data_IF_884133570954
#
_entry.id   IF_884133570954
#
_cell.length_a   1.000
_cell.length_b   1.000
_cell.length_c   1.000
_cell.angle_alpha   90.00
_cell.angle_beta   90.00
_cell.angle_gamma   90.00
#
_symmetry.space_group_name_H-M   'P 1'
#
loop_
_entity.id
_entity.type
_entity.pdbx_description
1 polymer ?
#
# COMPACT_ATOMS: atom_id res chain seq x y z
N UNK A 1 -84.10 -5.75 46.05
CA UNK A 1 -82.80 -6.08 45.04
C UNK A 1 -82.30 -5.31 44.65
N UNK A 2 -81.03 -4.72 45.50
CA UNK A 2 -79.93 -3.88 44.89
C UNK A 2 -78.95 -4.61 44.17
N UNK A 3 -78.75 -4.08 43.38
CA UNK A 3 -77.61 -4.27 42.68
C UNK A 3 -76.44 -3.59 43.27
N UNK A 4 -74.85 -4.54 43.63
CA UNK A 4 -73.86 -3.76 44.34
C UNK A 4 -73.12 -3.78 42.64
N UNK A 5 -72.69 -2.26 42.69
CA UNK A 5 -71.23 -1.91 42.03
C UNK A 5 -70.26 -1.89 42.55
N UNK A 6 -69.28 -3.06 42.37
CA UNK A 6 -68.02 -2.91 42.57
C UNK A 6 -66.80 -2.27 41.21
N UNK A 7 -66.63 -1.10 42.07
CA UNK A 7 -65.66 -0.16 40.70
C UNK A 7 -64.03 -0.66 41.30
N UNK A 8 -63.14 -1.19 40.32
CA UNK A 8 -62.07 -1.67 40.42
C UNK A 8 -61.07 -0.06 39.78
N UNK A 9 -60.74 0.00 41.07
CA UNK A 9 -59.71 1.44 40.46
C UNK A 9 -58.96 0.74 40.32
N UNK A 10 -58.34 0.34 38.89
CA UNK A 10 -56.64 0.17 38.13
C UNK A 10 -56.09 1.27 38.50
N UNK A 11 -55.31 1.57 39.64
CA UNK A 11 -54.13 2.59 39.49
C UNK A 11 -52.83 2.38 38.48
N UNK A 12 -53.11 2.97 37.49
CA UNK A 12 -51.99 2.94 36.26
C UNK A 12 -50.73 4.34 37.12
N UNK A 13 -49.79 3.54 37.89
CA UNK A 13 -48.82 4.65 38.09
C UNK A 13 -48.26 4.53 37.13
N UNK A 14 -48.29 6.14 36.28
CA UNK A 14 -47.14 6.66 35.10
C UNK A 14 -46.09 6.33 35.45
N UNK A 15 -45.91 5.29 35.11
CA UNK A 15 -43.81 4.91 35.04
C UNK A 15 -43.82 5.66 34.16
N UNK A 16 -42.97 7.00 34.85
CA UNK A 16 -41.69 7.80 34.09
C UNK A 16 -41.07 7.18 33.34
N UNK A 17 -41.62 6.92 32.05
CA UNK A 17 -40.00 6.57 31.37
C UNK A 17 -38.94 8.09 30.80
N UNK A 18 -38.00 8.33 31.53
CA UNK A 18 -37.41 9.02 31.87
C UNK A 18 -35.68 8.77 31.47
N UNK A 19 -35.81 7.66 30.66
CA UNK A 19 -34.23 7.63 30.26
C UNK A 19 -34.30 7.49 28.00
N UNK A 20 -34.45 8.09 27.88
CA UNK A 20 -33.88 8.58 26.09
C UNK A 20 -32.94 7.42 25.94
N UNK A 21 -33.27 6.02 25.51
CA UNK A 21 -31.89 4.72 25.10
C UNK A 21 -31.31 5.54 24.35
N UNK A 22 -29.99 5.34 23.89
CA UNK A 22 -29.00 6.21 23.44
C UNK A 22 -28.09 4.69 22.73
N UNK A 23 -27.75 4.50 21.62
CA UNK A 23 -27.00 3.91 20.91
C UNK A 23 -26.10 4.07 19.66
N UNK A 24 -24.64 3.50 20.40
CA UNK A 24 -23.90 4.38 19.03
C UNK A 24 -22.97 3.03 18.74
N UNK A 25 -21.90 2.88 17.58
CA UNK A 25 -21.07 2.38 17.47
C UNK A 25 -19.99 2.73 18.23
N UNK A 26 -19.21 1.70 18.85
CA UNK A 26 -18.42 1.43 20.00
C UNK A 26 -16.86 1.35 19.42
N UNK A 27 -17.33 -0.19 18.70
CA UNK A 27 -15.68 -0.46 18.06
C UNK A 27 -16.12 -1.05 16.69
N UNK A 28 -15.23 -1.13 15.48
CA UNK A 28 -15.46 -1.90 14.65
C UNK A 28 -14.36 -2.68 14.25
N UNK A 29 -14.05 -4.33 13.75
CA UNK A 29 -13.53 -4.54 12.93
C UNK A 29 -13.49 -5.17 11.38
N UNK A 30 -12.65 -4.58 10.70
CA UNK A 30 -12.43 -5.18 9.55
C UNK A 30 -11.56 -6.52 9.00
N UNK A 31 -11.05 -6.37 9.66
CA UNK A 31 -10.16 -8.17 9.40
C UNK A 31 -10.39 -9.19 10.88
N UNK A 32 -10.82 -9.39 11.03
CA UNK A 32 -11.43 -10.41 12.34
C UNK A 32 -11.50 -11.66 12.35
N UNK A 33 -11.80 -12.45 10.72
CA UNK A 33 -11.20 -13.59 10.32
C UNK A 33 -10.04 -13.75 9.32
N UNK A 34 -8.80 -13.97 9.88
CA UNK A 34 -7.81 -13.98 8.98
C UNK A 34 -7.90 -15.00 7.42
N UNK A 35 -7.59 -14.26 6.77
CA UNK A 35 -7.54 -15.36 5.29
C UNK A 35 -8.95 -15.31 4.83
N UNK A 36 -10.17 -14.76 5.55
CA UNK A 36 -10.97 -14.62 4.74
C UNK A 36 -11.33 -14.10 3.17
N UNK A 37 -12.00 -14.54 2.39
CA UNK A 37 -12.04 -13.68 1.36
C UNK A 37 -13.26 -12.03 0.91
N UNK A 38 -14.04 -12.40 2.65
CA UNK A 38 -14.77 -11.11 2.77
C UNK A 38 -14.44 -9.76 3.60
N UNK A 39 -13.19 -10.63 4.00
CA UNK A 39 -12.31 -9.24 5.25
C UNK A 39 -11.32 -8.32 4.96
N UNK A 40 -10.88 -7.52 5.32
CA UNK A 40 -10.25 -7.09 5.30
C UNK A 40 -8.44 -7.55 5.54
N UNK A 41 -7.59 -7.13 4.71
CA UNK A 41 -6.13 -7.91 4.39
C UNK A 41 -5.87 -7.07 5.99
N UNK A 42 -4.65 -7.88 6.73
CA UNK A 42 -3.63 -8.02 7.40
C UNK A 42 -2.70 -7.21 7.07
N UNK A 43 -2.51 -5.94 8.05
CA UNK A 43 -1.77 -4.75 7.97
C UNK A 43 -0.73 -4.69 9.52
N UNK A 44 0.58 -4.02 8.86
CA UNK A 44 1.24 -3.76 9.68
C UNK A 44 1.50 -2.01 9.90
N UNK A 45 1.90 -1.83 11.06
CA UNK A 45 2.71 -0.76 11.11
C UNK A 45 4.34 -0.41 10.84
N UNK A 46 4.59 -1.74 11.32
CA UNK A 46 6.16 -1.12 11.20
C UNK A 46 6.75 -2.92 10.96
N UNK A 47 7.99 -3.30 11.25
CA UNK A 47 8.51 -4.80 11.19
C UNK A 47 7.81 -5.34 11.89
N UNK A 48 7.85 -4.92 13.10
CA UNK A 48 7.63 -5.62 14.57
C UNK A 48 5.73 -5.70 14.68
N UNK A 49 5.35 -4.50 14.55
CA UNK A 49 3.62 -4.37 15.25
C UNK A 49 2.83 -4.09 14.08
N UNK A 50 1.76 -5.28 14.31
CA UNK A 50 0.84 -5.57 13.41
C UNK A 50 -0.38 -3.90 14.05
N UNK A 51 -1.32 -3.64 12.81
CA UNK A 51 -2.59 -2.93 12.93
C UNK A 51 -3.46 -3.51 14.23
N UNK A 52 -3.93 -2.54 15.38
CA UNK A 52 -4.62 -3.12 16.00
C UNK A 52 -5.86 -3.53 15.95
N UNK A 53 -6.50 -4.29 16.30
CA UNK A 53 -7.57 -4.96 15.93
C UNK A 53 -8.62 -4.63 17.53
N UNK A 54 -9.66 -4.09 17.39
CA UNK A 54 -10.31 -3.56 16.49
C UNK A 54 -9.49 -2.18 15.82
N UNK A 55 -9.69 -2.24 14.49
CA UNK A 55 -8.95 -0.69 13.69
C UNK A 55 -10.00 0.48 13.52
N UNK A 56 -11.02 0.23 14.73
CA UNK A 56 -11.79 1.85 14.81
C UNK A 56 -12.31 1.49 15.80
N UNK A 57 -12.26 2.72 17.12
CA UNK A 57 -12.16 2.59 18.24
C UNK A 57 -13.11 3.75 18.74
N UNK A 58 -14.40 4.54 19.03
CA UNK A 58 -14.69 5.30 19.74
C UNK A 58 -13.25 6.27 20.32
N UNK A 59 -13.55 7.47 19.99
CA UNK A 59 -13.09 8.99 20.46
C UNK A 59 -11.25 8.09 20.19
N UNK A 60 -10.83 7.22 19.81
CA UNK A 60 -9.70 7.19 19.36
C UNK A 60 -9.27 7.45 17.88
N UNK A 61 -7.89 7.80 17.20
CA UNK A 61 -7.69 8.04 16.23
C UNK A 61 -7.77 6.30 15.06
N UNK A 62 -8.72 6.63 13.87
CA UNK A 62 -8.67 5.29 13.66
C UNK A 62 -7.64 4.85 12.75
N UNK A 63 -7.76 3.32 12.22
CA UNK A 63 -6.52 2.60 11.97
C UNK A 63 -6.53 2.17 10.23
N UNK A 64 -6.28 2.69 9.79
CA UNK A 64 -6.55 1.80 8.42
C UNK A 64 -6.64 0.89 8.10
N UNK A 65 -7.07 -0.05 7.26
CA UNK A 65 -7.44 -1.19 6.23
C UNK A 65 -7.58 -1.12 4.73
N UNK A 66 -7.21 -2.59 4.10
CA UNK A 66 -7.06 -2.70 2.94
C UNK A 66 -7.96 -3.59 2.53
N UNK A 67 -8.26 -3.70 0.99
CA UNK A 67 -9.07 -4.36 0.39
C UNK A 67 -8.62 -4.83 -0.81
N UNK A 68 -9.11 -6.18 -1.67
CA UNK A 68 -8.96 -6.13 -2.76
C UNK A 68 -9.97 -5.74 -3.78
N UNK A 69 -9.13 -5.01 -5.16
CA UNK A 69 -10.02 -4.57 -5.79
C UNK A 69 -11.28 -5.22 -6.62
N UNK A 70 -12.35 -4.85 -6.65
CA UNK A 70 -13.69 -5.59 -7.00
C UNK A 70 -14.31 -6.36 -5.70
N UNK A 71 -13.90 -6.67 -4.48
CA UNK A 71 -14.03 -7.66 -3.36
C UNK A 71 -15.52 -6.47 -2.78
N UNK A 72 -16.56 -7.57 -2.92
CA UNK A 72 -17.78 -7.68 -2.69
C UNK A 72 -18.46 -8.29 -1.49
N UNK A 73 -19.64 -8.33 -1.11
CA UNK A 73 -19.82 -8.74 0.53
C UNK A 73 -19.31 -8.86 1.36
N UNK A 74 -18.31 -8.16 1.75
CA UNK A 74 -17.63 -7.82 2.63
C UNK A 74 -18.27 -7.69 4.44
N UNK A 75 -17.53 -8.05 5.05
CA UNK A 75 -18.21 -8.24 6.26
C UNK A 75 -17.32 -7.38 7.24
N UNK A 76 -17.99 -6.89 8.40
CA UNK A 76 -17.41 -6.10 9.81
C UNK A 76 -18.09 -6.64 10.84
N UNK A 77 -17.00 -7.02 11.99
CA UNK A 77 -17.75 -6.78 13.06
C UNK A 77 -18.20 -5.61 13.80
N UNK A 78 -19.27 -5.16 14.39
CA UNK A 78 -19.50 -4.17 15.04
C UNK A 78 -20.03 -4.37 16.77
N UNK A 79 -19.40 -3.47 17.51
CA UNK A 79 -19.61 -3.82 18.97
C UNK A 79 -20.88 -2.30 18.67
N UNK A 80 -21.67 -2.24 19.74
CA UNK A 80 -22.49 -0.95 20.13
C UNK A 80 -22.62 -0.70 21.71
N UNK A 81 -22.33 0.30 22.13
CA UNK A 81 -22.57 0.78 23.46
C UNK A 81 -23.65 1.58 23.50
N UNK A 82 -24.29 1.56 24.55
CA UNK A 82 -25.81 2.13 24.79
C UNK A 82 -25.70 2.08 26.55
N UNK A 83 -26.57 3.04 27.00
CA UNK A 83 -27.66 3.16 28.11
C UNK A 83 -28.56 2.24 28.78
N UNK A 84 -28.69 0.77 27.90
CA UNK A 84 -29.68 -0.13 28.25
C UNK A 84 -28.56 -1.54 27.79
N UNK A 85 -29.11 -2.37 28.73
CA UNK A 85 -28.46 -3.67 28.51
C UNK A 85 -28.61 -4.54 27.31
N UNK A 86 -30.27 -4.89 27.43
CA UNK A 86 -31.00 -5.72 26.48
C UNK A 86 -31.42 -5.06 25.49
N UNK A 87 -31.37 -5.57 24.42
CA UNK A 87 -31.94 -4.45 23.53
C UNK A 87 -32.13 -5.33 21.81
N UNK A 88 -33.28 -5.09 21.30
CA UNK A 88 -33.45 -5.18 19.61
C UNK A 88 -32.80 -4.41 19.27
N UNK A 89 -31.91 -4.50 17.87
CA UNK A 89 -31.52 -3.47 17.12
C UNK A 89 -32.04 -3.58 15.43
N UNK A 90 -32.29 -2.29 15.31
CA UNK A 90 -32.48 -2.01 13.86
C UNK A 90 -31.75 -1.35 13.21
N UNK A 91 -30.55 -1.44 12.18
CA UNK A 91 -29.32 -0.86 11.82
C UNK A 91 -29.72 -0.23 10.31
N UNK A 92 -29.35 0.83 10.15
CA UNK A 92 -28.80 1.65 8.52
C UNK A 92 -27.75 1.93 8.80
N UNK A 93 -26.69 2.13 7.89
CA UNK A 93 -25.44 2.26 7.30
C UNK A 93 -25.83 3.09 5.98
N UNK A 94 -24.88 4.01 6.12
CA UNK A 94 -25.45 4.91 4.87
C UNK A 94 -23.93 5.60 4.34
N UNK A 95 -23.13 5.80 3.26
CA UNK A 95 -21.93 6.39 2.90
C UNK A 95 -22.31 7.93 2.50
N UNK A 96 -22.01 8.05 3.58
CA UNK A 96 -22.00 10.26 3.20
C UNK A 96 -21.16 10.89 2.62
N UNK A 97 -20.43 10.80 2.49
CA UNK A 97 -18.91 10.91 1.62
C UNK A 97 -17.84 10.31 1.10
N UNK A 98 -17.05 10.45 0.27
CA UNK A 98 -16.63 10.38 -0.56
C UNK A 98 -16.41 8.23 -0.78
N UNK A 99 -15.51 7.30 -1.02
CA UNK A 99 -15.86 6.47 -1.42
C UNK A 99 -15.68 4.73 -0.42
N UNK A 100 -17.33 4.86 0.17
CA UNK A 100 -16.99 3.97 1.05
C UNK A 100 -17.23 2.89 0.47
N UNK A 101 -16.89 1.82 1.64
CA UNK A 101 -16.98 0.00 1.63
C UNK A 101 -18.39 -0.61 1.80
N UNK A 102 -19.30 0.21 1.21
CA UNK A 102 -20.60 -0.68 1.51
C UNK A 102 -21.85 0.40 2.07
N UNK A 103 -23.06 -0.62 1.63
CA UNK A 103 -24.32 -0.02 3.02
C UNK A 103 -24.88 -0.87 3.72
N UNK A 104 -25.56 -1.04 4.68
CA UNK A 104 -26.66 -1.67 5.00
C UNK A 104 -28.12 -0.98 5.48
N UNK A 105 -28.76 -1.75 4.70
CA UNK A 105 -30.39 -1.07 4.77
C UNK A 105 -31.21 -2.52 5.83
N UNK A 106 -31.70 -2.20 6.83
CA UNK A 106 -32.76 -2.79 7.98
C UNK A 106 -32.06 -3.90 8.58
N UNK A 107 -31.00 -3.66 8.80
CA UNK A 107 -30.59 -4.93 9.66
C UNK A 107 -31.33 -5.42 10.96
N UNK A 108 -31.78 -6.16 10.98
CA UNK A 108 -32.47 -6.53 12.48
C UNK A 108 -31.07 -7.68 13.46
N UNK A 109 -31.28 -7.32 14.50
CA UNK A 109 -30.31 -7.95 15.91
C UNK A 109 -31.79 -8.25 16.44
N UNK A 110 -31.61 -9.24 17.06
CA UNK A 110 -32.73 -9.95 18.19
C UNK A 110 -31.47 -10.33 19.47
N UNK A 111 -31.65 -9.78 20.53
CA UNK A 111 -31.31 -9.83 21.68
C UNK A 111 -29.75 -9.72 21.95
N UNK A 112 -29.34 -8.50 21.72
CA UNK A 112 -28.18 -7.96 21.63
C UNK A 112 -27.91 -7.13 23.24
N UNK A 113 -26.61 -7.64 23.60
CA UNK A 113 -25.88 -7.49 24.97
C UNK A 113 -25.21 -6.46 24.83
N UNK A 114 -24.59 -5.22 25.58
CA UNK A 114 -23.72 -4.21 25.40
C UNK A 114 -22.50 -4.58 24.97
N UNK A 115 -22.02 -5.99 25.25
CA UNK A 115 -20.38 -6.13 25.29
C UNK A 115 -20.54 -7.47 23.51
N UNK A 116 -21.33 -7.75 23.02
CA UNK A 116 -21.72 -8.37 21.52
C UNK A 116 -21.06 -7.57 20.78
N UNK A 117 -20.32 -8.52 19.99
CA UNK A 117 -19.78 -8.45 18.46
C UNK A 117 -20.97 -8.68 17.92
N UNK A 118 -20.97 -7.96 16.60
CA UNK A 118 -22.27 -8.28 15.64
C UNK A 118 -21.40 -8.13 14.10
N UNK A 119 -22.00 -9.43 13.58
CA UNK A 119 -21.45 -9.54 12.14
C UNK A 119 -22.10 -8.41 10.84
N UNK A 120 -21.74 -7.60 10.05
CA UNK A 120 -22.96 -7.25 9.54
C UNK A 120 -21.98 -7.51 7.99
N UNK A 121 -22.83 -8.00 7.36
CA UNK A 121 -22.81 -7.75 5.50
C UNK A 121 -22.70 -6.66 5.04
N UNK A 122 -22.16 -5.94 4.26
CA UNK A 122 -22.11 -4.39 3.67
C UNK A 122 -22.29 -4.95 2.43
N UNK A 123 -23.38 -4.16 1.67
CA UNK A 123 -23.63 -4.13 0.33
C UNK A 123 -22.49 -3.33 -0.68
N UNK A 124 -22.50 -3.82 -2.09
CA UNK A 124 -21.83 -2.90 -3.20
C UNK A 124 -20.63 -3.23 -2.85
N UNK A 125 -19.39 -2.58 -3.78
CA UNK A 125 -17.94 -3.33 -4.06
C UNK A 125 -16.99 -2.28 -3.64
N UNK A 126 -15.99 -3.00 -3.42
CA UNK A 126 -14.74 -2.31 -3.64
C UNK A 126 -14.19 -1.67 -4.92
N UNK A 127 -13.83 -0.57 -5.42
CA UNK A 127 -13.27 0.22 -6.85
C UNK A 127 -11.97 -0.70 -7.47
N UNK A 128 -12.64 -1.12 -8.50
CA UNK A 128 -11.30 -1.88 -9.27
C UNK A 128 -9.94 -1.49 -9.76
N UNK A 129 -9.49 0.10 -8.90
CA UNK A 129 -8.59 0.36 -9.24
C UNK A 129 -7.67 0.73 -7.88
N UNK A 130 -6.57 0.88 -7.54
CA UNK A 130 -5.57 1.01 -6.71
C UNK A 130 -5.87 2.35 -6.24
N UNK A 131 -5.97 2.51 -4.55
CA UNK A 131 -5.43 4.09 -4.07
C UNK A 131 -5.75 4.26 -2.49
N UNK A 132 -5.66 5.28 -2.28
CA UNK A 132 -5.96 5.29 -1.00
C UNK A 132 -7.36 6.30 -0.97
N UNK A 133 -8.24 5.56 -0.23
CA UNK A 133 -9.79 6.34 -0.04
C UNK A 133 -9.96 6.56 0.96
N UNK A 134 -10.87 7.61 1.29
CA UNK A 134 -11.41 8.09 2.50
C UNK A 134 -13.17 7.85 2.39
N UNK A 135 -13.70 7.82 3.67
CA UNK A 135 -15.27 7.69 3.42
C UNK A 135 -15.38 8.01 4.93
N UNK A 136 -16.96 8.52 4.77
CA UNK A 136 -17.80 9.00 6.11
C UNK A 136 -19.16 8.12 6.03
N UNK A 137 -19.24 6.62 7.28
CA UNK A 137 -20.31 6.30 6.79
C UNK A 137 -21.30 7.71 8.08
N UNK A 138 -22.67 7.28 7.89
CA UNK A 138 -23.65 7.39 9.10
C UNK A 138 -24.58 6.28 9.18
N UNK A 139 -24.34 6.17 10.86
CA UNK A 139 -25.22 5.19 11.15
C UNK A 139 -26.41 5.80 11.59
N UNK A 140 -27.73 5.01 11.31
CA UNK A 140 -28.87 4.61 11.87
C UNK A 140 -29.38 3.70 12.61
N UNK A 141 -29.61 4.06 14.04
CA UNK A 141 -29.90 2.70 14.90
C UNK A 141 -31.07 2.86 15.75
N UNK A 142 -31.99 1.77 15.81
CA UNK A 142 -32.84 1.99 16.46
C UNK A 142 -33.18 0.55 17.41
N UNK A 143 -33.16 1.26 18.47
CA UNK A 143 -32.52 0.40 19.85
C UNK A 143 -33.98 0.00 20.53
N UNK A 144 -34.62 -0.88 20.86
CA UNK A 144 -36.09 -1.85 21.06
C UNK A 144 -35.97 -2.30 22.62
N UNK A 145 -35.81 -2.06 23.91
CA UNK A 145 -35.35 -3.01 25.04
C UNK A 145 -36.07 -3.98 24.99
N UNK A 146 -36.05 -5.00 25.47
CA UNK A 146 -36.04 -6.68 25.62
C UNK A 146 -37.38 -6.36 26.84
N UNK A 147 -36.90 -6.13 27.81
CA UNK A 147 -37.69 -6.14 29.00
C UNK A 147 -38.34 -4.75 29.46
N UNK A 148 -38.57 -4.24 28.30
CA UNK A 148 -38.61 -2.10 28.53
C UNK A 148 -40.20 -2.06 27.79
N UNK A 149 -41.15 -1.42 28.56
CA UNK A 149 -42.58 -0.90 27.59
C UNK A 149 -41.79 0.02 26.42
N UNK A 150 -42.54 -0.27 25.54
CA UNK A 150 -42.65 0.73 24.37
C UNK A 150 -41.69 2.00 24.01
N UNK A 151 -40.88 1.99 24.71
CA UNK A 151 -39.58 3.13 24.67
C UNK A 151 -38.37 2.90 23.31
N UNK A 152 -38.72 2.99 22.28
CA UNK A 152 -37.69 3.35 20.80
C UNK A 152 -36.86 4.57 20.84
N UNK A 153 -35.90 4.13 21.17
CA UNK A 153 -34.75 5.27 20.56
C UNK A 153 -34.15 5.29 19.18
N UNK A 154 -33.81 6.24 18.48
CA UNK A 154 -32.89 6.53 17.22
C UNK A 154 -32.07 7.29 17.29
N UNK A 155 -31.05 6.55 17.38
CA UNK A 155 -29.32 7.35 17.55
C UNK A 155 -28.78 7.76 16.75
N UNK A 156 -28.12 8.82 15.77
CA UNK A 156 -27.66 9.09 14.60
C UNK A 156 -26.14 9.26 15.02
N UNK A 157 -25.57 8.76 14.35
CA UNK A 157 -23.48 8.54 14.61
C UNK A 157 -23.15 8.68 13.02
N UNK A 158 -21.74 9.38 13.46
CA UNK A 158 -21.03 8.84 12.14
C UNK A 158 -19.49 8.06 12.23
N UNK A 159 -18.68 7.59 11.58
CA UNK A 159 -17.75 7.58 11.38
C UNK A 159 -16.56 7.06 10.83
N UNK A 160 -15.44 7.74 10.10
CA UNK A 160 -14.36 8.69 9.06
C UNK A 160 -13.69 7.16 9.21
N UNK A 161 -13.12 6.96 8.38
CA UNK A 161 -12.24 5.62 7.73
C UNK A 161 -11.61 5.84 6.42
N UNK A 162 -10.49 5.30 6.51
CA UNK A 162 -9.47 5.32 5.51
C UNK A 162 -9.12 3.44 4.89
N UNK A 163 -9.59 3.70 3.61
CA UNK A 163 -8.89 2.03 3.10
C UNK A 163 -8.01 2.47 1.72
N UNK A 164 -6.94 1.24 2.17
CA UNK A 164 -6.59 0.68 0.53
C UNK A 164 -7.09 -0.13 -0.24
N UNK A 165 -6.94 0.23 -1.76
CA UNK A 165 -7.55 -0.63 -2.64
C UNK A 165 -6.29 -1.15 -3.24
N UNK A 166 -6.01 -2.73 -3.08
CA UNK A 166 -4.96 -3.25 -3.72
C UNK A 166 -5.68 -4.19 -5.09
N UNK A 167 -4.28 -4.51 -6.21
CA UNK A 167 -4.51 -5.10 -7.59
C UNK A 167 -5.04 -6.71 -6.63
N UNK A 168 -4.16 -7.38 -5.82
CA UNK A 168 -4.19 -8.32 -5.61
C UNK A 168 -4.01 -8.98 -4.40
N UNK A 169 -3.75 -9.92 -3.26
CA UNK A 169 -3.62 -10.40 -2.52
C UNK A 169 -1.60 -10.22 -2.47
N UNK A 170 -1.29 -9.29 -1.27
CA UNK A 170 0.17 -9.28 -1.20
C UNK A 170 0.64 -10.17 -1.26
N UNK A 171 2.15 -10.22 -1.38
CA UNK A 171 2.84 -11.37 -1.97
C UNK A 171 4.42 -11.13 -1.49
N UNK A 172 4.95 -12.21 -1.11
CA UNK A 172 6.56 -11.98 -0.22
C UNK A 172 6.98 -11.08 -0.99
N UNK A 173 7.86 -10.57 -0.20
CA UNK A 173 8.39 -10.27 0.75
C UNK A 173 7.30 -9.01 2.11
N UNK A 174 6.00 -9.01 1.92
CA UNK A 174 5.18 -7.73 2.09
C UNK A 174 3.62 -8.73 2.45
N UNK A 175 3.74 -10.15 2.62
CA UNK A 175 2.58 -10.25 3.02
C UNK A 175 1.23 -9.87 3.99
N UNK A 176 2.09 -8.99 4.56
CA UNK A 176 1.09 -8.00 5.35
C UNK A 176 1.98 -6.95 5.20
N UNK A 177 0.98 -5.97 4.12
CA UNK A 177 2.08 -4.66 4.09
C UNK A 177 2.16 -3.62 5.25
N UNK A 178 2.77 -2.55 5.17
CA UNK A 178 2.91 -1.99 6.37
C UNK A 178 1.87 -0.65 5.94
N UNK A 179 1.41 0.07 6.73
CA UNK A 179 0.38 1.14 6.55
C UNK A 179 1.58 3.02 5.46
N UNK A 180 2.73 2.52 5.99
CA UNK A 180 3.27 3.65 5.25
C UNK A 180 3.60 3.00 4.02
N UNK A 181 4.09 2.35 3.86
CA UNK A 181 4.61 1.91 2.69
C UNK A 181 3.10 1.69 1.14
N UNK A 182 2.19 1.81 1.91
CA UNK A 182 1.17 1.43 1.19
C UNK A 182 0.64 3.06 1.10
N UNK A 183 0.59 3.87 1.95
CA UNK A 183 0.33 5.17 1.71
C UNK A 183 1.63 6.07 0.41
N UNK A 184 2.38 5.38 -0.16
CA UNK A 184 3.07 6.01 -0.89
C UNK A 184 2.90 4.99 -2.33
N UNK A 185 2.53 3.63 -2.00
CA UNK A 185 2.78 2.79 -3.34
C UNK A 185 1.14 3.13 -3.67
N UNK A 186 0.18 3.17 -2.75
CA UNK A 186 -1.34 3.58 -3.17
C UNK A 186 -1.45 4.86 -3.89
N UNK A 187 -0.64 5.70 -3.66
CA UNK A 187 -0.19 6.87 -3.87
C UNK A 187 -0.33 7.69 -5.87
N UNK A 188 1.68 6.61 -5.45
CA UNK A 188 1.91 6.48 -6.72
C UNK A 188 1.21 5.80 -8.17
N UNK A 189 0.40 4.71 -7.95
CA UNK A 189 -0.62 3.80 -8.35
C UNK A 189 -1.73 4.04 -8.17
N UNK A 190 -2.49 5.12 -7.81
CA UNK A 190 -3.73 6.03 -7.91
C UNK A 190 -4.43 5.25 -9.10
N UNK A 191 -5.44 4.62 -9.14
CA UNK A 191 -6.31 4.76 -10.56
C UNK A 191 -5.74 3.43 -11.55
N UNK A 192 -4.91 2.91 -11.12
CA UNK A 192 -4.57 1.62 -12.19
C UNK A 192 -5.11 0.40 -11.77
N UNK A 193 -5.39 -0.12 -12.37
CA UNK A 193 -6.51 -1.48 -12.36
C UNK A 193 -5.43 -2.99 -13.07
N UNK A 194 -4.61 -2.75 -13.65
CA UNK A 194 -3.73 -4.10 -13.79
C UNK A 194 -2.44 -3.92 -13.50
N UNK A 195 -1.85 -4.96 -13.42
CA UNK A 195 -0.40 -5.28 -12.56
C UNK A 195 0.53 -4.26 -13.44
N UNK A 196 0.74 -4.45 -14.79
CA UNK A 196 1.75 -3.31 -15.56
C UNK A 196 1.60 -2.28 -15.32
N UNK A 197 0.46 -1.45 -15.29
CA UNK A 197 0.74 -0.05 -14.78
C UNK A 197 0.68 -0.03 -13.88
N UNK A 198 0.50 -0.34 -12.97
CA UNK A 198 0.91 -0.03 -11.59
C UNK A 198 2.40 -0.38 -11.34
N UNK A 199 3.05 -1.55 -11.79
CA UNK A 199 4.49 -1.60 -11.64
C UNK A 199 4.88 -0.05 -12.44
N UNK A 200 4.88 0.23 -13.90
CA UNK A 200 4.97 1.57 -14.41
C UNK A 200 5.17 2.16 -13.25
N UNK A 201 4.08 2.96 -12.87
CA UNK A 201 3.65 3.64 -11.80
C UNK A 201 4.55 3.70 -10.03
N UNK A 202 4.79 2.32 -9.83
CA UNK A 202 5.69 2.50 -8.66
C UNK A 202 7.23 2.34 -9.22
N UNK A 203 7.53 2.62 -10.39
CA UNK A 203 9.13 2.37 -11.02
C UNK A 203 9.06 3.81 -10.98
N UNK A 204 8.11 4.80 -11.40
CA UNK A 204 8.07 6.29 -11.85
C UNK A 204 7.99 7.13 -9.99
N UNK A 205 7.48 6.64 -9.39
CA UNK A 205 7.57 7.57 -7.99
C UNK A 205 8.73 6.85 -7.44
N UNK A 206 9.49 5.87 -7.73
CA UNK A 206 10.58 5.15 -7.27
C UNK A 206 11.71 6.47 -7.16
N UNK A 207 11.31 6.39 -8.84
CA UNK A 207 12.77 7.26 -9.54
C UNK A 207 12.45 8.42 -8.84
N UNK A 208 11.67 8.99 -9.30
CA UNK A 208 10.90 10.50 -9.14
C UNK A 208 10.18 11.24 -7.44
N UNK A 209 9.97 10.49 -6.76
CA UNK A 209 9.20 11.03 -5.72
C UNK A 209 9.98 10.50 -4.44
N UNK A 210 11.34 9.74 -4.60
CA UNK A 210 12.06 9.64 -3.08
C UNK A 210 13.18 10.39 -3.26
N UNK A 211 13.39 11.52 -4.02
CA UNK A 211 14.23 12.55 -3.34
C UNK A 211 16.14 11.77 -3.54
N UNK A 212 16.30 10.36 -3.71
CA UNK A 212 17.35 10.15 -3.64
C UNK A 212 18.24 10.03 -4.62
N UNK A 213 19.59 9.78 -4.29
CA UNK A 213 20.74 10.05 -5.19
C UNK A 213 21.56 9.13 -5.74
N UNK A 214 21.91 8.80 -6.94
CA UNK A 214 22.71 7.49 -7.17
C UNK A 214 24.33 7.41 -6.15
N UNK A 215 24.93 6.73 -5.75
CA UNK A 215 26.17 6.74 -5.50
C UNK A 215 26.64 6.65 -5.95
N UNK A 216 27.49 7.78 -6.98
CA UNK A 216 28.34 8.02 -8.32
C UNK A 216 30.12 7.62 -7.59
N UNK A 217 30.41 7.54 -6.18
CA UNK A 217 31.13 7.13 -5.63
C UNK A 217 32.21 5.95 -6.01
N UNK A 218 31.16 5.08 -5.76
CA UNK A 218 31.71 3.87 -5.56
C UNK A 218 30.58 2.43 -5.33
N UNK A 219 29.22 2.95 -5.74
CA UNK A 219 28.02 2.54 -5.85
C UNK A 219 27.33 1.85 -4.51
N UNK A 220 28.24 1.95 -3.99
CA UNK A 220 27.64 1.81 -2.50
C UNK A 220 26.22 1.56 -1.88
N UNK A 221 25.65 0.46 -1.42
CA UNK A 221 23.82 0.41 -0.87
C UNK A 221 23.98 1.03 0.19
N UNK A 222 22.86 1.70 0.61
CA UNK A 222 22.25 1.65 1.95
C UNK A 222 21.52 1.26 2.96
N UNK A 223 20.09 0.65 1.97
CA UNK A 223 19.12 0.21 2.32
C UNK A 223 19.35 -1.24 2.49
N UNK A 224 20.79 -1.98 2.17
CA UNK A 224 20.99 -3.43 1.40
C UNK A 224 22.21 -3.79 2.60
N UNK A 225 21.93 -5.08 2.78
CA UNK A 225 22.59 -5.39 4.06
C UNK A 225 23.14 -6.44 3.11
N UNK A 226 24.32 -6.93 2.83
CA UNK A 226 25.47 -7.71 2.27
C UNK A 226 24.66 -8.30 0.68
N UNK A 227 24.41 -6.79 -0.16
CA UNK A 227 24.30 -7.24 -1.70
C UNK A 227 23.22 -7.72 -2.24
N UNK A 228 23.10 -8.60 -3.20
CA UNK A 228 22.09 -9.26 -3.27
C UNK A 228 21.26 -9.84 -2.73
N UNK A 229 21.92 -10.99 -1.57
CA UNK A 229 20.83 -11.53 -0.90
C UNK A 229 20.91 -11.39 0.45
N UNK A 230 20.95 -10.45 0.95
CA UNK A 230 20.82 -9.46 2.10
C UNK A 230 19.57 -9.31 2.18
N UNK A 231 19.53 -8.74 3.59
CA UNK A 231 18.15 -8.35 3.99
C UNK A 231 18.08 -6.45 3.23
N UNK A 232 16.42 -6.14 3.17
CA UNK A 232 15.90 -5.05 2.93
C UNK A 232 15.78 -3.93 4.20
N UNK A 233 16.50 -3.00 4.43
CA UNK A 233 15.91 -2.17 5.61
C UNK A 233 15.01 -1.17 4.92
N UNK A 234 13.90 -1.72 5.13
CA UNK A 234 12.33 -0.72 4.72
C UNK A 234 12.29 -0.15 5.78
N UNK A 235 12.52 -0.07 6.73
CA UNK A 235 12.01 1.19 8.01
C UNK A 235 13.09 2.40 7.93
N UNK A 236 14.07 2.25 8.00
CA UNK A 236 14.93 3.08 7.62
C UNK A 236 14.41 3.88 5.95
N UNK A 237 14.60 3.42 5.03
CA UNK A 237 13.97 3.65 3.77
C UNK A 237 12.77 4.70 3.40
N UNK A 238 11.68 4.17 4.34
CA UNK A 238 10.66 4.78 4.31
C UNK A 238 10.50 6.04 5.18
N UNK A 239 11.70 6.22 6.69
CA UNK A 239 11.62 7.41 7.19
C UNK A 239 12.21 8.40 6.27
N UNK A 240 13.45 8.21 5.25
CA UNK A 240 13.95 8.41 4.57
C UNK A 240 13.82 9.46 2.72
N UNK A 241 12.77 8.86 2.57
CA UNK A 241 11.93 9.04 1.12
C UNK A 241 11.65 10.69 1.41
N UNK A 242 12.01 11.60 0.46
CA UNK A 242 12.07 12.86 0.49
C UNK A 242 13.15 13.17 0.78
N UNK A 243 14.61 12.79 1.17
CA UNK A 243 15.96 13.20 1.53
C UNK A 243 16.63 13.67 0.46
N UNK A 244 16.72 14.62 0.04
CA UNK A 244 17.88 14.65 -1.51
C UNK A 244 19.09 14.58 -1.04
N UNK A 245 20.07 14.37 -0.23
CA UNK A 245 21.06 13.75 0.30
C UNK A 245 21.58 12.28 -0.12
N UNK A 246 20.44 11.74 0.02
CA UNK A 246 20.64 10.06 0.02
C UNK A 246 20.97 9.55 -0.71
N UNK A 247 21.96 9.00 -0.31
CA UNK A 247 22.93 8.14 -1.92
C UNK A 247 22.33 6.62 -1.87
N UNK A 248 21.85 5.91 -3.04
CA UNK A 248 21.58 4.60 -2.81
C UNK A 248 22.14 4.21 -4.72
N UNK A 249 21.88 2.57 -4.21
CA UNK A 249 22.19 2.19 -5.47
C UNK A 249 21.37 0.96 -5.74
N UNK A 250 21.51 0.43 -7.10
CA UNK A 250 20.55 -0.73 -7.62
C UNK A 250 20.18 -1.83 -6.94
N UNK A 251 20.85 -2.01 -6.06
CA UNK A 251 20.70 -2.89 -5.01
C UNK A 251 19.44 -2.59 -4.11
N UNK A 252 19.06 -1.67 -3.70
CA UNK A 252 18.04 -0.70 -2.77
C UNK A 252 16.90 -0.52 -3.62
N UNK A 253 17.12 0.43 -4.90
CA UNK A 253 16.10 0.64 -5.43
C UNK A 253 15.94 -0.78 -6.57
N UNK A 254 16.16 -1.56 -6.47
CA UNK A 254 15.49 -3.32 -7.23
C UNK A 254 14.84 -3.78 -6.03
N UNK A 255 15.21 -3.74 -4.67
CA UNK A 255 14.37 -4.15 -3.56
C UNK A 255 13.76 -3.54 -3.02
N UNK A 256 13.56 -1.86 -3.55
CA UNK A 256 12.38 -0.91 -2.98
C UNK A 256 11.54 -1.56 -3.94
N UNK A 257 11.40 -2.18 -5.55
CA UNK A 257 10.52 -1.83 -6.65
C UNK A 257 9.95 -3.63 -6.12
N UNK A 258 10.79 -4.23 -5.68
CA UNK A 258 10.12 -5.63 -5.44
C UNK A 258 8.99 -5.76 -4.43
N UNK A 259 9.70 -4.48 -3.15
CA UNK A 259 9.02 -4.73 -2.01
C UNK A 259 7.59 -3.74 -2.41
N UNK A 260 7.87 -2.73 -2.93
CA UNK A 260 6.28 -1.55 -2.89
C UNK A 260 5.34 -2.69 -4.01
N UNK A 261 6.03 -3.52 -4.88
CA UNK A 261 5.08 -3.96 -6.15
C UNK A 261 4.30 -5.14 -4.96
N UNK A 262 4.86 -6.11 -4.24
CA UNK A 262 4.07 -7.45 -4.10
C UNK A 262 3.76 -6.89 -2.44
N UNK A 263 3.95 -5.65 -2.09
CA UNK A 263 2.50 -4.77 -1.06
C UNK A 263 1.02 -4.91 -2.14
N UNK A 264 1.44 -4.41 -2.83
CA UNK A 264 -0.20 -4.34 -4.08
C UNK A 264 -0.59 -5.41 -4.63
N UNK A 265 0.23 -6.44 -4.39
CA UNK A 265 0.04 -7.85 -4.94
C UNK A 265 0.96 -8.39 -6.41
N UNK A 266 1.73 -7.22 -7.00
CA UNK A 266 2.20 -7.05 -8.28
C UNK A 266 3.17 -8.30 -8.03
N UNK A 267 3.33 -9.85 -8.67
CA UNK A 267 4.42 -10.81 -8.22
C UNK A 267 5.66 -10.34 -9.26
N UNK A 268 6.25 -9.52 -9.29
CA UNK A 268 7.91 -9.24 -9.77
C UNK A 268 8.88 -10.08 -9.47
N UNK A 269 10.50 -10.52 -9.91
CA UNK A 269 11.36 -10.78 -9.75
C UNK A 269 12.40 -9.94 -9.57
N UNK A 270 13.18 -10.17 -8.58
CA UNK A 270 14.57 -9.07 -7.95
C UNK A 270 15.56 -10.00 -9.31
N UNK A 271 16.22 -9.11 -10.09
CA UNK A 271 16.86 -9.64 -10.71
C UNK A 271 18.41 -9.29 -10.60
N UNK A 272 19.46 -9.60 -10.62
CA UNK A 272 20.92 -9.67 -10.70
C UNK A 272 21.44 -9.90 -12.16
N UNK A 273 22.28 -8.99 -12.10
CA UNK A 273 22.80 -9.09 -13.90
C UNK A 273 24.59 -9.22 -13.03
N UNK A 274 25.68 -9.83 -13.69
CA UNK A 274 26.94 -10.11 -13.06
C UNK A 274 27.17 -11.24 -13.99
N UNK A 275 28.55 -10.58 -15.11
CA UNK A 275 28.94 -9.37 -15.49
C UNK A 275 27.73 -7.98 -15.68
N UNK A 276 28.16 -7.01 -15.58
CA UNK A 276 26.85 -5.74 -16.34
C UNK A 276 27.82 -5.41 -17.67
N UNK A 277 28.49 -4.64 -17.14
CA UNK A 277 29.59 -3.44 -18.47
C UNK A 277 29.82 -2.13 -18.16
N UNK A 278 29.84 -1.37 -19.45
CA UNK A 278 30.53 0.20 -19.90
C UNK A 278 29.04 0.11 -20.10
N UNK A 279 28.13 1.66 -20.17
CA UNK A 279 27.59 1.99 -20.09
C UNK A 279 27.39 3.05 -21.21
N UNK A 280 25.96 2.91 -21.88
CA UNK A 280 25.72 3.60 -22.87
C UNK A 280 25.08 5.02 -21.92
N UNK A 281 25.10 6.21 -22.42
CA UNK A 281 24.31 7.56 -21.68
C UNK A 281 23.23 7.43 -20.62
N UNK A 282 23.83 7.17 -19.71
CA UNK A 282 22.41 7.01 -18.66
C UNK A 282 21.91 7.93 -17.40
N UNK A 283 20.92 8.25 -17.31
CA UNK A 283 20.17 8.34 -16.05
C UNK A 283 20.14 8.30 -15.02
N UNK A 284 21.18 8.12 -13.85
CA UNK A 284 20.82 7.38 -12.45
C UNK A 284 19.62 8.37 -11.95
N UNK A 285 19.16 7.53 -10.94
CA UNK A 285 18.49 8.21 -10.33
C UNK A 285 18.92 9.67 -9.39
N UNK A 286 18.50 10.91 -9.56
CA UNK A 286 18.39 12.02 -9.11
C UNK A 286 20.01 12.64 -9.69
N UNK A 287 20.73 12.41 -10.90
CA UNK A 287 21.82 12.59 -11.69
C UNK A 287 21.56 13.12 -12.92
N UNK A 288 22.23 13.65 -13.78
CA UNK A 288 22.01 13.87 -14.69
C UNK A 288 22.72 12.41 -15.98
N UNK A 289 22.76 12.80 -17.47
CA UNK A 289 23.36 11.76 -18.23
C UNK A 289 24.85 11.56 -17.97
N UNK A 290 24.80 10.56 -17.81
CA UNK A 290 26.32 9.97 -17.51
C UNK A 290 26.57 8.29 -18.31
N UNK A 291 27.83 8.30 -19.30
CA UNK A 291 28.10 7.17 -19.41
C UNK A 291 29.32 6.80 -18.55
N UNK A 292 29.73 7.41 -17.35
CA UNK A 292 31.22 7.21 -16.37
C UNK A 292 30.41 7.36 -15.48
N UNK A 293 29.56 5.77 -14.40
CA UNK A 293 28.67 6.09 -13.64
C UNK A 293 29.21 6.08 -12.08
N UNK A 294 30.57 5.95 -12.09
CA UNK A 294 31.14 6.10 -11.03
C UNK A 294 32.26 7.68 -11.02
N UNK A 295 31.93 8.66 -11.73
CA UNK A 295 32.88 9.56 -11.65
C UNK A 295 33.58 10.55 -10.55
N UNK A 296 32.55 10.26 -9.02
CA UNK A 296 33.42 11.00 -8.23
C UNK A 296 34.46 10.24 -7.87
N UNK A 297 34.78 8.63 -7.92
CA UNK A 297 35.33 7.62 -7.47
C UNK A 297 37.32 8.60 -7.53
N UNK A 298 38.25 8.55 -6.88
CA UNK A 298 39.06 9.51 -7.26
C UNK A 298 40.04 8.27 -8.21
N UNK A 299 39.74 7.43 -8.72
CA UNK A 299 40.54 6.57 -9.89
C UNK A 299 39.91 6.68 -11.21
N UNK A 300 38.78 7.26 -11.46
CA UNK A 300 38.15 7.94 -12.63
C UNK A 300 38.19 9.08 -12.75
N UNK A 301 37.92 9.32 -14.03
CA UNK A 301 37.66 10.47 -14.60
C UNK A 301 36.50 11.49 -14.25
N UNK A 302 36.61 12.74 -14.04
CA UNK A 302 35.85 13.69 -13.40
C UNK A 302 34.51 13.98 -14.07
N UNK A 303 34.31 13.73 -15.61
CA UNK A 303 33.73 14.18 -16.05
C UNK A 303 32.71 12.78 -16.43
N UNK A 304 31.35 12.82 -16.62
CA UNK A 304 29.96 12.37 -16.88
C UNK A 304 30.17 11.60 -17.68
N UNK A 305 30.74 12.41 -19.02
CA UNK A 305 30.58 11.62 -20.27
C UNK A 305 32.02 11.34 -20.49
N UNK A 306 32.40 10.02 -21.23
CA UNK A 306 33.80 10.27 -22.15
C UNK A 306 33.49 9.30 -22.87
N UNK A 307 35.12 9.50 -23.89
CA UNK A 307 34.82 8.64 -24.81
C UNK A 307 34.21 7.31 -25.05
N UNK A 308 33.85 7.09 -25.78
CA UNK A 308 33.12 5.69 -26.03
C UNK A 308 34.21 4.43 -26.14
N UNK A 309 35.30 4.65 -26.47
CA UNK A 309 36.37 3.92 -26.77
C UNK A 309 37.03 3.55 -25.59
N UNK A 310 36.91 4.78 -24.35
CA UNK A 310 37.33 4.55 -22.73
C UNK A 310 37.24 3.62 -22.43
N UNK A 311 38.24 3.31 -21.67
CA UNK A 311 38.40 2.07 -20.52
C UNK A 311 38.92 2.63 -18.92
N UNK A 312 38.68 1.63 -18.11
CA UNK A 312 39.42 2.08 -16.57
C UNK A 312 40.93 2.76 -16.65
N UNK A 313 41.20 1.99 -17.69
CA UNK A 313 42.89 2.98 -17.79
C UNK A 313 43.21 4.18 -18.08
N UNK A 314 42.08 4.94 -19.20
CA UNK A 314 41.98 5.88 -18.77
C UNK A 314 40.90 6.60 -18.40
N UNK A 315 40.44 6.39 -17.34
CA UNK A 315 39.34 6.73 -16.44
C UNK A 315 37.57 7.02 -16.55
N UNK A 316 37.10 5.87 -17.76
CA UNK A 316 36.28 5.58 -17.82
C UNK A 316 35.36 4.33 -16.34
N UNK A 317 34.87 4.41 -15.76
CA UNK A 317 33.97 3.80 -15.02
C UNK A 317 32.99 2.35 -15.69
N UNK A 318 32.71 1.76 -15.03
CA UNK A 318 31.73 0.45 -15.39
C UNK A 318 30.62 0.14 -14.44
N UNK A 319 29.44 -0.34 -14.29
CA UNK A 319 28.68 -1.42 -13.40
C UNK A 319 29.31 -2.33 -13.69
N UNK A 320 29.62 -2.95 -12.50
CA UNK A 320 30.38 -4.40 -12.59
C UNK A 320 28.92 -5.39 -12.15
N UNK A 321 27.73 -4.86 -12.06
CA UNK A 321 26.97 -5.28 -11.84
C UNK A 321 25.75 -4.61 -11.72
N UNK A 322 24.72 -5.14 -11.90
CA UNK A 322 22.90 -4.30 -11.67
C UNK A 322 22.21 -4.85 -11.66
N UNK A 323 21.07 -3.98 -10.59
CA UNK A 323 20.02 -4.56 -10.24
C UNK A 323 18.53 -4.61 -10.50
N UNK A 324 17.53 -4.86 -10.81
CA UNK A 324 15.75 -4.29 -11.26
C UNK A 324 14.91 -5.38 -11.01
N UNK A 325 13.95 -4.89 -11.42
CA UNK A 325 12.92 -6.12 -11.41
C UNK A 325 12.46 -6.61 -13.42
N UNK A 326 11.62 -7.26 -12.55
CA UNK A 326 10.79 -8.00 -14.23
C UNK A 326 9.38 -8.81 -13.83
N UNK A 327 8.84 -8.67 -14.53
CA UNK A 327 7.29 -9.12 -14.52
C UNK A 327 6.95 -9.55 -15.90
N UNK A 328 6.51 -10.68 -16.68
CA UNK A 328 6.11 -11.69 -17.65
C UNK A 328 7.07 -10.97 -18.56
N UNK A 329 8.54 -11.47 -18.30
CA UNK A 329 9.76 -10.53 -19.19
C UNK A 329 10.10 -9.29 -19.23
N UNK A 330 8.97 -8.33 -18.71
CA UNK A 330 9.75 -6.85 -19.08
C UNK A 330 10.67 -6.81 -17.67
N UNK A 331 11.57 -5.82 -18.53
CA UNK A 331 12.21 -5.48 -17.29
C UNK A 331 11.39 -3.27 -16.58
N UNK A 332 11.53 -3.46 -15.20
CA UNK A 332 11.77 -2.11 -14.84
C UNK A 332 12.19 -2.03 -13.59
N UNK A 333 12.90 -0.62 -14.48
CA UNK A 333 14.22 -0.47 -13.54
C UNK A 333 14.24 1.31 -12.93
N UNK A 334 14.41 1.15 -11.58
CA UNK A 334 13.95 2.27 -11.01
C UNK A 334 15.12 2.89 -10.37
N UNK A 335 16.30 2.66 -10.78
CA UNK A 335 17.14 3.18 -11.14
C UNK A 335 17.85 4.34 -11.62
N UNK A 336 17.27 3.42 -13.07
CA UNK A 336 17.84 4.48 -14.64
C UNK A 336 16.64 5.21 -15.44
N UNK A 337 16.91 6.45 -16.25
CA UNK A 337 16.28 6.08 -17.38
C UNK A 337 17.41 5.87 -18.37
N UNK A 338 17.48 5.91 -19.49
CA UNK A 338 18.14 5.33 -21.01
C UNK A 338 18.01 6.84 -21.65
N UNK A 339 19.47 6.81 -22.56
CA UNK A 339 18.93 6.90 -24.30
C UNK A 339 18.83 6.39 -25.17
N UNK A 340 17.95 6.89 -25.84
CA UNK A 340 17.11 6.01 -27.06
C UNK A 340 17.34 6.45 -28.13
N UNK A 341 18.24 7.54 -28.75
CA UNK A 341 18.34 8.42 -29.90
C UNK A 341 19.54 7.50 -30.38
N UNK A 342 19.93 8.20 -32.10
CA UNK A 342 20.99 7.41 -32.54
C UNK A 342 21.97 7.10 -32.36
N UNK A 343 22.95 7.87 -31.29
CA UNK A 343 23.91 7.93 -30.70
C UNK A 343 23.77 8.03 -29.44
N UNK A 344 23.73 6.99 -28.53
CA UNK A 344 23.97 7.16 -26.86
C UNK A 344 24.98 7.71 -26.25
N UNK A 345 25.91 8.00 -27.02
CA UNK A 345 27.14 8.62 -26.41
C UNK A 345 27.28 10.35 -26.77
N UNK A 346 26.57 11.16 -27.83
CA UNK A 346 26.33 12.14 -27.80
C UNK A 346 25.28 12.90 -27.78
N UNK A 347 25.73 14.27 -27.63
CA UNK A 347 24.42 15.01 -27.77
C UNK A 347 23.85 15.31 -28.92
N UNK A 348 22.29 15.55 -29.12
CA UNK A 348 21.13 15.57 -28.06
C UNK A 348 20.75 14.11 -27.84
N UNK A 349 20.45 14.02 -26.23
CA UNK A 349 20.33 12.88 -25.98
C UNK A 349 18.75 12.50 -25.70
N UNK A 350 18.15 11.74 -26.28
CA UNK A 350 16.42 11.22 -26.07
C UNK A 350 16.04 10.59 -25.08
N UNK A 351 15.66 11.56 -23.89
CA UNK A 351 15.24 9.99 -22.63
C UNK A 351 14.11 9.37 -22.58
N UNK A 352 14.31 8.29 -22.17
CA UNK A 352 13.34 7.20 -22.16
C UNK A 352 13.44 6.53 -20.42
N UNK A 353 12.27 6.03 -20.19
CA UNK A 353 12.33 5.51 -19.23
C UNK A 353 12.53 3.34 -19.40
N UNK A 354 13.12 3.20 -18.60
CA UNK A 354 13.88 2.26 -19.06
C UNK A 354 12.76 0.98 -18.15
N UNK A 355 11.49 0.51 -18.10
CA UNK A 355 10.59 0.16 -18.00
C UNK A 355 9.82 -0.44 -19.28
N UNK A 356 8.76 -2.17 -19.31
CA UNK A 356 8.15 -2.81 -20.13
C UNK A 356 9.21 -2.98 -21.86
N UNK A 357 10.66 -3.49 -21.41
CA UNK A 357 11.49 -3.87 -22.19
C UNK A 357 11.51 -5.58 -22.20
N UNK A 358 11.53 -6.23 -23.33
CA UNK A 358 12.40 -6.99 -22.73
C UNK A 358 14.05 -7.01 -22.55
N UNK A 359 14.76 -8.44 -22.07
CA UNK A 359 15.95 -8.23 -21.76
C UNK A 359 16.67 -7.65 -22.70
N UNK A 360 16.54 -8.29 -23.75
CA UNK A 360 17.41 -7.95 -25.02
C UNK A 360 17.34 -6.69 -25.32
N UNK A 361 16.84 -6.01 -25.67
CA UNK A 361 15.97 -4.43 -25.52
C UNK A 361 16.49 -3.67 -24.58
N UNK A 362 16.28 -4.02 -23.29
CA UNK A 362 16.93 -3.39 -21.58
C UNK A 362 18.78 -3.25 -22.53
N UNK A 363 19.18 -4.35 -22.19
CA UNK A 363 20.44 -4.77 -22.46
C UNK A 363 21.29 -3.72 -23.70
N UNK A 364 20.41 -3.68 -25.02
CA UNK A 364 21.04 -2.64 -25.99
C UNK A 364 21.10 -1.00 -25.56
N UNK A 365 20.22 -1.00 -25.38
CA UNK A 365 19.94 0.31 -24.69
C UNK A 365 20.64 0.61 -23.16
N UNK A 366 20.89 0.27 -22.54
CA UNK A 366 21.32 0.73 -21.21
C UNK A 366 23.34 0.51 -21.06
N UNK A 367 23.98 -0.95 -22.17
CA UNK A 367 25.04 -1.60 -21.88
C UNK A 367 25.44 -1.36 -22.91
N UNK A 368 26.76 -0.61 -23.07
CA UNK A 368 27.61 -0.20 -24.30
C UNK A 368 28.35 -1.64 -24.88
N UNK A 369 28.87 -1.29 -26.15
CA UNK A 369 28.64 -2.61 -27.08
C UNK A 369 30.51 -2.03 -27.45
N UNK A 370 31.09 -1.29 -26.72
CA UNK A 370 32.60 -0.63 -27.49
C UNK A 370 33.21 -0.16 -26.25
N UNK A 371 34.24 -0.58 -25.87
CA UNK A 371 34.66 -2.39 -26.05
C UNK A 371 33.23 -2.94 -25.04
N UNK A 372 32.75 -3.64 -26.14
CA UNK A 372 32.29 -4.81 -26.05
C UNK A 372 32.75 -5.67 -24.24
N UNK A 373 31.68 -5.55 -23.50
CA UNK A 373 32.24 -6.08 -22.26
C UNK A 373 30.34 -7.39 -22.20
N UNK A 374 30.96 -9.01 -22.15
CA UNK A 374 30.03 -9.37 -22.50
C UNK A 374 29.18 -9.73 -20.99
N UNK A 375 27.40 -8.70 -21.32
CA UNK A 375 27.06 -9.14 -20.26
C UNK A 375 26.24 -10.29 -19.83
N UNK A 376 26.31 -10.69 -19.10
CA UNK A 376 25.27 -11.99 -18.65
C UNK A 376 23.94 -11.95 -18.61
N UNK A 377 23.32 -13.20 -18.43
CA UNK A 377 21.84 -13.18 -18.19
C UNK A 377 21.60 -13.01 -16.81
N UNK A 378 20.15 -12.34 -16.54
CA UNK A 378 20.05 -11.52 -15.29
C UNK A 378 19.62 -13.32 -14.50
N UNK A 379 20.05 -13.08 -12.98
CA UNK A 379 19.26 -13.93 -12.06
C UNK A 379 18.78 -13.55 -11.08
N UNK A 380 17.64 -14.52 -10.98
CA UNK A 380 16.53 -13.90 -9.68
C UNK A 380 16.93 -14.36 -8.34
N UNK A 381 16.25 -13.69 -7.40
CA UNK A 381 16.96 -13.65 -5.90
C UNK A 381 16.03 -13.31 -5.02
N UNK A 382 15.97 -13.75 -4.02
CA UNK A 382 14.94 -13.78 -2.82
C UNK A 382 15.83 -12.76 -1.44
N UNK A 383 14.83 -12.40 -0.84
CA UNK A 383 15.37 -11.21 0.42
C UNK A 383 14.60 -11.17 1.18
N UNK A 384 14.50 -10.68 2.35
CA UNK A 384 14.12 -10.85 3.64
C UNK A 384 13.87 -8.97 3.66
N UNK A 385 13.07 -8.80 4.57
CA UNK A 385 12.97 -7.24 5.21
C UNK A 385 13.04 -7.46 6.77
N UNK A 386 13.68 -6.63 7.21
CA UNK A 386 13.47 -6.08 8.45
C UNK A 386 13.44 -4.30 9.35
#
# INVERSE_FOLDING_TARGET
>A
MGSLIIAFIIGITEVSFSTNISVWPKQIKFNYEPGNTNDAIYLKLDNYNFVPVPEWVKDTPPEKMAYIAGQSNRKIQVSFDSNCENMHLLINLTVTSGTGIGTICNYFISNYHKLDFVTLTLSGSIPNSVGKRNYTWQWSIYAIPIDGGFCSASSLATTDHTYYTLISNPLAPMENPWTPLLDKACYWASGQTNVTNTLIKITEGLYNHTGFLYNVVDGSARYTINGTNGSFDLTTMLDEIGGYTIKVNCYDMGKALKTFSAALGCNTSYLFVQTFGYLNCIKAIGRGWSNNPFYEHPSYSKDMIVGEDDDEQVGRSKFNNHAFCQFNNLTFDACLKVDVDSDPDDDPHTESWAYGWVWGTYKSNVVDNIPATSTSDPISYNFSIY
#
